data_IF_563901065834
#
_entry.id   IF_563901065834
#
_cell.length_a   1.000
_cell.length_b   1.000
_cell.length_c   1.000
_cell.angle_alpha   90.00
_cell.angle_beta   90.00
_cell.angle_gamma   90.00
#
_symmetry.space_group_name_H-M   'P 1'
#
loop_
_entity.id
_entity.type
_entity.pdbx_description
1 polymer ?
#
# COMPACT_ATOMS: atom_id res chain seq x y z
N UNK A 1 -12.44 29.23 -33.40
CA UNK A 1 -12.98 27.74 -32.59
C UNK A 1 -11.69 26.65 -31.72
N UNK A 2 -10.62 27.04 -31.74
CA UNK A 2 -9.94 26.51 -31.62
C UNK A 2 -9.19 26.63 -29.47
N UNK A 3 -9.20 27.59 -29.32
CA UNK A 3 -9.07 28.26 -28.24
C UNK A 3 -10.49 27.47 -27.04
N UNK A 4 -12.03 27.39 -27.68
CA UNK A 4 -12.52 26.81 -26.62
C UNK A 4 -12.30 24.83 -26.89
N UNK A 5 -12.19 24.53 -27.77
CA UNK A 5 -11.74 23.18 -27.55
C UNK A 5 -10.63 22.81 -26.77
N UNK A 6 -9.54 23.51 -26.37
CA UNK A 6 -8.35 22.93 -25.81
C UNK A 6 -8.98 23.93 -24.59
N UNK A 7 -9.67 24.39 -24.57
CA UNK A 7 -9.93 24.74 -22.83
C UNK A 7 -11.15 23.95 -22.37
N UNK A 8 -11.91 23.13 -23.19
CA UNK A 8 -12.77 21.89 -22.80
C UNK A 8 -12.01 20.70 -22.67
N UNK A 9 -11.08 20.63 -23.61
CA UNK A 9 -10.26 19.16 -23.45
C UNK A 9 -9.60 19.27 -22.26
N UNK A 10 -8.66 20.42 -21.84
CA UNK A 10 -8.31 20.22 -20.34
C UNK A 10 -9.10 20.68 -19.02
N UNK A 11 -10.59 20.82 -19.61
CA UNK A 11 -11.44 20.71 -18.55
C UNK A 11 -12.41 19.28 -18.06
N UNK A 12 -11.63 18.69 -19.49
CA UNK A 12 -12.36 16.80 -19.65
C UNK A 12 -11.35 16.37 -19.20
N UNK A 13 -9.75 16.49 -19.45
CA UNK A 13 -8.60 15.57 -19.08
C UNK A 13 -8.54 16.45 -17.03
N UNK A 14 -8.92 17.04 -16.79
CA UNK A 14 -8.58 17.12 -15.42
C UNK A 14 -10.04 16.98 -14.98
N UNK A 15 -10.91 16.87 -15.34
CA UNK A 15 -11.38 16.30 -14.54
C UNK A 15 -12.15 14.80 -14.44
N UNK A 16 -11.61 14.04 -15.81
CA UNK A 16 -11.15 12.56 -16.00
C UNK A 16 -10.06 12.34 -14.49
N UNK A 17 -8.66 13.25 -15.04
CA UNK A 17 -7.55 12.84 -13.77
C UNK A 17 -8.38 12.72 -11.82
N UNK A 18 -9.15 13.66 -11.82
CA UNK A 18 -10.04 14.42 -10.56
C UNK A 18 -11.14 13.36 -10.12
N UNK A 19 -11.47 12.90 -11.69
CA UNK A 19 -12.45 11.51 -11.09
C UNK A 19 -11.81 10.03 -10.84
N UNK A 20 -10.65 9.71 -11.59
CA UNK A 20 -9.88 8.41 -11.42
C UNK A 20 -8.95 8.88 -10.18
N UNK A 21 -8.57 9.90 -9.60
CA UNK A 21 -7.95 10.41 -8.26
C UNK A 21 -8.83 10.13 -7.50
N UNK A 22 -10.21 9.22 -7.73
CA UNK A 22 -11.28 9.13 -6.60
C UNK A 22 -11.84 8.14 -6.48
N UNK A 23 -11.59 7.60 -7.61
CA UNK A 23 -12.53 5.65 -7.71
C UNK A 23 -11.33 4.94 -7.37
N UNK A 24 -11.34 4.34 -6.48
CA UNK A 24 -11.09 2.76 -5.97
C UNK A 24 -11.58 2.10 -7.03
N UNK A 25 -10.54 1.37 -7.72
CA UNK A 25 -11.04 0.41 -8.67
C UNK A 25 -12.03 -0.04 -8.41
N UNK A 26 -13.18 -0.59 -8.89
CA UNK A 26 -13.88 -1.68 -7.62
C UNK A 26 -13.51 -3.04 -7.84
N UNK A 27 -12.65 -2.86 -8.94
CA UNK A 27 -12.10 -5.02 -9.09
C UNK A 27 -11.26 -4.93 -7.92
N UNK A 28 -11.15 -6.26 -7.06
CA UNK A 28 -10.34 -7.13 -6.73
C UNK A 28 -9.39 -6.61 -7.20
N UNK A 29 -8.07 -6.73 -6.42
CA UNK A 29 -6.53 -7.11 -6.86
C UNK A 29 -6.13 -8.13 -6.02
N UNK A 30 -4.46 -8.62 -6.82
CA UNK A 30 -4.23 -9.85 -6.43
C UNK A 30 -3.81 -9.79 -4.94
N UNK A 31 -3.03 -8.09 -4.51
CA UNK A 31 -2.54 -8.24 -3.54
C UNK A 31 -3.16 -6.47 -2.75
N UNK A 32 -2.83 -6.28 -1.04
CA UNK A 32 -2.65 -4.58 -1.00
C UNK A 32 -1.39 -4.86 -0.30
N UNK A 33 -0.94 -3.57 -0.61
CA UNK A 33 0.18 -3.44 -0.86
C UNK A 33 0.47 -2.32 0.00
N UNK A 34 1.13 -2.25 1.53
CA UNK A 34 1.63 -1.02 2.25
C UNK A 34 2.56 -0.55 2.32
N UNK A 35 3.02 0.41 2.17
CA UNK A 35 3.93 0.81 1.98
C UNK A 35 4.42 1.19 3.60
N UNK A 36 5.78 0.85 3.64
CA UNK A 36 6.16 1.15 5.43
C UNK A 36 6.36 2.78 5.55
N UNK A 37 6.65 2.97 6.45
CA UNK A 37 6.45 4.51 7.06
C UNK A 37 7.78 4.62 8.14
N UNK A 38 7.56 4.55 9.79
CA UNK A 38 7.97 4.60 10.23
C UNK A 38 7.31 3.79 11.47
N UNK A 39 8.07 2.82 12.51
CA UNK A 39 7.76 2.34 13.42
C UNK A 39 8.82 2.81 14.69
N UNK A 40 8.02 2.32 16.19
CA UNK A 40 8.96 2.64 17.09
C UNK A 40 8.62 1.17 17.74
N UNK A 41 10.05 0.97 18.40
CA UNK A 41 10.41 -0.47 18.99
C UNK A 41 9.12 -1.63 19.29
N UNK A 42 8.91 -1.66 17.52
CA UNK A 42 8.37 -3.46 16.87
C UNK A 42 6.97 -2.72 17.07
N UNK A 43 6.87 -1.40 17.12
CA UNK A 43 5.04 -0.86 16.73
C UNK A 43 4.92 0.12 15.78
N UNK A 44 3.90 -0.07 14.80
CA UNK A 44 4.23 1.09 14.03
C UNK A 44 3.78 2.30 14.57
N UNK A 45 3.99 3.61 14.02
CA UNK A 45 3.99 5.16 14.46
C UNK A 45 2.37 4.96 14.13
N UNK A 46 1.29 6.37 14.84
CA UNK A 46 0.46 6.68 14.43
C UNK A 46 -0.30 6.53 12.94
N UNK A 47 0.76 7.21 11.89
CA UNK A 47 1.04 6.85 10.52
C UNK A 47 0.38 5.94 9.66
N UNK A 48 1.49 4.86 10.45
CA UNK A 48 1.78 3.41 9.90
C UNK A 48 0.78 2.53 10.38
N UNK A 49 0.22 2.79 11.32
CA UNK A 49 -1.29 1.87 11.81
C UNK A 49 -2.24 2.36 11.13
N UNK A 50 -2.44 3.61 11.38
CA UNK A 50 -3.77 4.07 10.49
C UNK A 50 -3.89 3.59 8.74
N UNK A 51 -2.81 3.22 8.22
CA UNK A 51 -2.35 2.53 6.93
C UNK A 51 -2.88 1.22 7.21
N UNK A 52 -2.22 0.53 8.25
CA UNK A 52 -2.70 -0.75 8.51
C UNK A 52 -3.91 -1.57 8.52
N UNK A 53 -4.79 -0.21 9.27
CA UNK A 53 -6.26 -0.32 9.60
C UNK A 53 -7.20 -0.27 8.47
N UNK A 54 -6.47 0.53 7.41
CA UNK A 54 -7.10 0.67 6.04
C UNK A 54 -6.92 -0.59 5.39
N UNK A 55 -5.55 -0.89 5.38
CA UNK A 55 -5.16 -2.83 4.66
C UNK A 55 -6.46 -3.53 5.23
N UNK A 56 -6.50 -3.60 6.71
CA UNK A 56 -7.51 -4.35 7.28
C UNK A 56 -8.53 -4.31 6.50
N UNK A 57 -9.09 -3.49 6.78
CA UNK A 57 -10.77 -2.84 6.09
C UNK A 57 -10.65 -3.24 4.95
N UNK A 58 -9.92 -3.44 3.87
CA UNK A 58 -9.72 -3.82 2.59
C UNK A 58 -9.58 -5.04 2.27
N UNK A 59 -8.87 -5.79 3.09
CA UNK A 59 -8.77 -7.45 3.29
C UNK A 59 -10.09 -8.14 3.49
N UNK A 60 -10.81 -7.35 5.03
CA UNK A 60 -11.73 -7.60 5.24
C UNK A 60 -13.40 -7.53 4.24
N UNK A 61 -12.98 -6.34 3.46
CA UNK A 61 -13.92 -6.44 2.14
C UNK A 61 -14.00 -7.17 0.79
N UNK A 62 -12.67 -7.66 1.04
CA UNK A 62 -12.20 -8.81 0.07
C UNK A 62 -11.84 -8.23 -1.22
N UNK A 63 -11.36 -7.39 -0.69
CA UNK A 63 -10.91 -6.29 -1.89
C UNK A 63 -9.40 -6.87 -2.61
N UNK A 64 -8.52 -7.74 -1.88
CA UNK A 64 -7.74 -8.38 -2.07
C UNK A 64 -7.44 -9.78 -1.36
N UNK A 65 -6.70 -11.17 -2.02
CA UNK A 65 -6.31 -12.21 -0.98
C UNK A 65 -5.27 -11.73 -0.26
N UNK A 66 -4.57 -11.15 -0.55
CA UNK A 66 -3.15 -10.98 0.22
C UNK A 66 -2.73 -9.65 0.61
N UNK A 67 -1.95 -9.93 1.66
CA UNK A 67 -1.06 -8.56 2.15
C UNK A 67 0.62 -8.25 1.67
N UNK A 68 0.87 -7.04 1.67
CA UNK A 68 2.47 -6.90 1.44
C UNK A 68 2.45 -5.80 2.19
N UNK A 69 3.40 -6.19 3.25
CA UNK A 69 4.22 -4.92 4.38
C UNK A 69 5.91 -4.53 3.66
N UNK A 70 5.98 -3.62 3.58
CA UNK A 70 7.45 -3.31 3.33
C UNK A 70 8.01 -2.65 4.23
N UNK A 71 9.53 -2.25 4.35
CA UNK A 71 9.78 -1.57 5.27
C UNK A 71 10.95 -2.25 6.10
N UNK A 72 12.54 -1.81 6.09
CA UNK A 72 13.29 -2.04 7.12
C UNK A 72 13.62 -1.82 8.30
N UNK A 73 14.84 -1.81 8.61
CA UNK A 73 15.45 -1.52 9.74
C UNK A 73 15.96 0.03 9.80
N UNK A 74 15.19 0.84 10.99
CA UNK A 74 16.11 2.31 11.24
C UNK A 74 17.14 2.00 11.75
N UNK A 75 18.30 3.04 12.07
CA UNK A 75 19.19 2.86 12.36
C UNK A 75 18.66 2.75 14.37
N UNK A 76 19.08 1.95 15.14
CA UNK A 76 18.88 1.98 16.36
C UNK A 76 17.66 1.13 16.64
N UNK A 77 17.24 0.77 15.39
CA UNK A 77 15.93 -0.54 16.32
C UNK A 77 15.91 -1.62 16.30
N UNK A 78 15.00 -2.27 16.94
CA UNK A 78 15.18 -3.78 17.59
C UNK A 78 14.42 -4.49 16.26
N UNK A 79 13.77 -3.88 15.45
CA UNK A 79 12.93 -5.19 14.44
C UNK A 79 13.14 -4.30 13.41
N UNK A 80 12.13 -5.03 12.21
CA UNK A 80 12.15 -3.86 11.03
C UNK A 80 10.32 -3.23 10.63
N UNK A 81 10.23 -2.40 10.02
CA UNK A 81 8.69 -2.07 10.04
C UNK A 81 7.92 -2.94 9.08
N UNK A 82 8.03 -3.68 8.72
CA UNK A 82 7.64 -5.38 7.80
C UNK A 82 7.31 -6.09 9.25
N UNK A 83 8.12 -6.48 9.67
CA UNK A 83 7.82 -7.27 11.09
C UNK A 83 7.04 -6.39 12.01
N UNK A 84 7.05 -5.49 12.59
CA UNK A 84 6.19 -4.63 13.02
C UNK A 84 4.94 -4.49 12.54
N UNK A 85 4.91 -4.76 11.22
CA UNK A 85 3.14 -4.37 10.52
C UNK A 85 2.63 -5.67 10.35
N UNK A 86 3.32 -7.15 10.37
CA UNK A 86 3.34 -8.37 10.17
C UNK A 86 2.72 -8.58 11.73
N UNK A 87 3.29 -8.07 12.89
CA UNK A 87 2.85 -8.33 14.28
C UNK A 87 1.51 -8.02 14.55
N UNK A 88 1.29 -6.46 14.31
CA UNK A 88 0.23 -5.78 14.04
C UNK A 88 -1.18 -6.42 13.58
N UNK A 89 -0.71 -6.62 11.97
CA UNK A 89 -1.98 -7.91 11.06
C UNK A 89 -2.14 -8.78 11.69
N UNK A 90 -1.26 -9.61 12.31
CA UNK A 90 -1.74 -10.89 13.12
C UNK A 90 -2.07 -10.42 14.39
N UNK A 91 -2.02 -9.32 15.41
CA UNK A 91 -2.67 -9.28 16.71
C UNK A 91 -4.65 -8.83 15.87
N UNK A 92 -4.36 -8.57 14.49
CA UNK A 92 -6.03 -8.10 14.03
C UNK A 92 -6.81 -9.07 13.43
N UNK A 93 -6.10 -10.47 13.68
CA UNK A 93 -6.77 -12.09 13.30
C UNK A 93 -6.31 -11.66 11.73
N UNK A 94 -5.22 -11.36 11.49
CA UNK A 94 -5.10 -11.30 9.62
C UNK A 94 -3.80 -12.75 9.85
N UNK A 95 -4.42 -13.91 8.75
CA UNK A 95 -3.31 -15.10 9.26
C UNK A 95 -2.30 -14.56 8.53
N UNK A 96 -1.16 -15.14 8.98
CA UNK A 96 0.24 -15.35 8.78
C UNK A 96 0.64 -15.68 7.45
N UNK A 97 -0.33 -16.68 6.60
CA UNK A 97 -0.01 -17.16 5.73
C UNK A 97 -0.48 -16.25 4.60
N UNK A 98 -1.48 -14.97 4.74
CA UNK A 98 -2.05 -14.45 3.99
C UNK A 98 -1.39 -12.65 3.88
N UNK A 99 0.05 -12.52 4.84
CA UNK A 99 1.09 -11.49 4.88
C UNK A 99 2.21 -12.20 4.19
N UNK A 100 2.91 -10.94 3.15
CA UNK A 100 3.44 -11.46 2.66
C UNK A 100 4.67 -10.23 3.08
N UNK A 101 5.80 -10.49 3.17
CA UNK A 101 6.90 -9.21 3.85
C UNK A 101 7.68 -8.93 3.18
N UNK A 102 8.60 -7.87 3.47
CA UNK A 102 9.67 -6.76 2.21
C UNK A 102 10.24 -6.34 3.41
N UNK A 103 11.94 -6.54 4.25
CA UNK A 103 12.40 -6.30 5.08
C UNK A 103 13.49 -5.62 5.00
N UNK A 104 13.79 -5.37 3.82
CA UNK A 104 15.44 -5.18 3.29
C UNK A 104 15.58 -3.33 3.13
N UNK A 105 14.12 -3.37 2.30
CA UNK A 105 14.20 -1.92 1.48
C UNK A 105 14.47 -0.13 2.54
N UNK A 106 15.30 0.27 2.09
CA UNK A 106 15.46 1.40 2.59
C UNK A 106 14.63 3.11 2.34
N UNK A 107 14.62 2.94 0.88
CA UNK A 107 13.79 3.80 -0.27
C UNK A 107 12.83 3.37 -0.94
N UNK A 108 12.15 4.12 -0.57
CA UNK A 108 10.54 4.06 -1.65
C UNK A 108 11.23 3.43 -2.94
N UNK A 109 11.84 3.67 -3.54
CA UNK A 109 12.43 3.00 -5.04
C UNK A 109 13.18 1.65 -5.00
N UNK A 110 13.49 1.46 -3.79
CA UNK A 110 13.71 0.31 -3.33
C UNK A 110 12.10 -0.98 -2.95
N UNK A 111 12.12 -0.37 -2.06
CA UNK A 111 10.60 -1.08 -2.07
C UNK A 111 9.78 -1.05 -2.99
N UNK A 112 9.47 -0.25 -3.96
CA UNK A 112 8.25 -0.42 -5.03
C UNK A 112 9.27 -1.54 -6.10
N UNK A 113 10.39 -2.06 -6.47
CA UNK A 113 11.19 -3.13 -6.92
C UNK A 113 10.88 -4.37 -6.30
N UNK A 114 11.12 -4.14 -4.60
CA UNK A 114 11.42 -5.45 -3.88
C UNK A 114 9.46 -5.81 -3.95
N UNK A 115 8.88 -4.87 -3.75
CA UNK A 115 7.60 -5.18 -3.89
C UNK A 115 7.25 -6.24 -5.45
N UNK A 116 8.09 -5.32 -6.57
CA UNK A 116 7.33 -6.18 -7.95
C UNK A 116 8.09 -7.72 -7.87
N UNK A 117 9.46 -7.51 -7.31
CA UNK A 117 9.95 -9.21 -7.34
C UNK A 117 9.04 -10.26 -6.30
N UNK A 118 8.66 -9.58 -4.81
CA UNK A 118 7.54 -10.33 -4.22
C UNK A 118 6.32 -11.13 -5.28
N UNK A 119 5.54 -9.83 -5.91
CA UNK A 119 4.66 -10.12 -6.21
C UNK A 119 4.96 -11.38 -7.71
N UNK A 120 6.09 -10.97 -8.54
CA UNK A 120 6.51 -12.24 -9.81
C UNK A 120 6.70 -13.71 -8.94
N UNK A 121 7.54 -13.60 -7.62
CA UNK A 121 7.27 -15.00 -7.13
C UNK A 121 6.25 -15.96 -6.54
N UNK A 122 5.44 -14.86 -6.57
CA UNK A 122 3.91 -15.65 -6.14
C UNK A 122 2.63 -15.12 -7.39
N UNK A 123 3.59 -15.25 -8.28
CA UNK A 123 2.33 -15.11 -9.17
C UNK A 123 1.31 -13.95 -9.13
N UNK A 124 1.43 -12.63 -8.09
CA UNK A 124 0.12 -11.55 -8.70
C UNK A 124 0.67 -10.52 -9.57
N UNK A 125 -0.18 -10.37 -10.14
CA UNK A 125 -0.41 -9.71 -11.17
C UNK A 125 -1.37 -8.01 -10.84
N UNK A 126 -1.48 -7.66 -9.89
CA UNK A 126 -2.48 -6.53 -9.59
C UNK A 126 -2.31 -6.14 -7.85
N UNK A 127 -1.88 -4.55 -7.90
CA UNK A 127 -2.14 -4.92 -6.31
C UNK A 127 -2.85 -3.17 -6.04
N UNK A 128 -3.63 -2.88 -4.69
CA UNK A 128 -4.11 -1.99 -4.15
C UNK A 128 -2.77 -1.50 -3.48
N UNK A 129 -2.18 -0.07 -3.59
CA UNK A 129 -1.44 0.51 -2.95
C UNK A 129 -1.80 1.49 -1.61
N UNK A 130 -1.27 1.21 -0.69
CA UNK A 130 -2.32 2.14 0.88
C UNK A 130 -0.79 2.62 1.01
N UNK A 131 -0.75 4.41 0.47
CA UNK A 131 0.25 5.51 0.83
C UNK A 131 -0.58 6.52 1.38
N UNK A 132 -1.02 6.53 2.35
CA UNK A 132 -1.69 7.06 2.97
C UNK A 132 -2.89 8.36 1.92
N UNK A 133 -3.97 8.40 2.39
CA UNK A 133 -5.34 9.42 1.81
C UNK A 133 -5.14 10.38 2.74
N UNK A 134 -5.37 11.80 1.63
CA UNK A 134 -5.74 13.09 1.97
C UNK A 134 -6.94 13.39 2.93
N UNK A 135 -6.49 13.69 3.55
CA UNK A 135 -7.72 14.20 5.17
C UNK A 135 -8.94 14.81 4.40
#
# INVERSE_FOLDING_TARGET
MSALVVVVALGYTTFRIWQEGRQDDPRPADAIVVLGAAQYDGRPSRLFGARLDHAIALFRAGRAPRLIVTGGKAVGDRTTEADAARGYLNDHGIGDRDILSEDISRTTQESVRAVAAVMDAHGLRSALFVSDRPH
#
